data_IF_145503752401
#
_entry.id   IF_145503752401
#
_cell.length_a   1.000
_cell.length_b   1.000
_cell.length_c   1.000
_cell.angle_alpha   90.00
_cell.angle_beta   90.00
_cell.angle_gamma   90.00
#
_symmetry.space_group_name_H-M   'P 1'
#
loop_
_entity.id
_entity.type
_entity.pdbx_description
1 polymer ?
#
# COMPACT_ATOMS: atom_id res chain seq x y z
N UNK A 1 -9.55 -6.69 9.78
CA UNK A 1 -8.46 -5.58 10.31
C UNK A 1 -8.41 -5.22 12.20
N UNK A 2 -7.19 -5.59 12.65
CA UNK A 2 -6.60 -5.55 13.89
C UNK A 2 -6.48 -3.92 14.42
N UNK A 3 -6.49 -3.15 14.70
CA UNK A 3 -6.10 -2.07 14.92
C UNK A 3 -5.01 -2.29 15.96
N UNK A 4 -3.59 -1.20 15.47
CA UNK A 4 -2.58 -1.30 16.20
C UNK A 4 -1.81 -0.17 16.83
N UNK A 5 -1.80 1.06 16.18
CA UNK A 5 -1.59 2.20 17.24
C UNK A 5 -2.59 3.45 16.30
N UNK A 6 -2.74 4.52 17.11
CA UNK A 6 -3.41 5.81 15.96
C UNK A 6 -2.36 6.80 16.65
N UNK A 7 -2.55 7.61 15.28
CA UNK A 7 -1.54 9.26 15.47
C UNK A 7 -2.24 10.19 15.43
N UNK A 8 -1.67 11.56 14.95
CA UNK A 8 -2.55 12.19 14.73
C UNK A 8 -3.41 12.51 13.47
N UNK A 9 -3.01 11.93 12.28
CA UNK A 9 -3.11 11.91 11.35
C UNK A 9 -3.95 10.20 10.47
N UNK A 10 -3.31 9.45 11.35
CA UNK A 10 -3.85 7.93 10.74
C UNK A 10 -4.19 7.27 11.95
N UNK A 11 -5.04 6.26 11.83
CA UNK A 11 -5.38 4.74 12.77
C UNK A 11 -4.32 3.65 11.75
N UNK A 12 -4.00 3.08 12.71
CA UNK A 12 -2.66 1.51 12.19
C UNK A 12 -3.34 0.50 12.53
N UNK A 13 -3.56 -0.23 11.69
CA UNK A 13 -3.99 -1.93 11.11
C UNK A 13 -3.19 -3.22 10.54
N UNK A 14 -3.26 -4.04 11.40
CA UNK A 14 -2.65 -5.02 10.93
C UNK A 14 -3.60 -5.96 10.68
N UNK A 15 -4.17 -6.43 9.24
CA UNK A 15 -4.44 -7.63 8.36
C UNK A 15 -3.88 -8.60 8.18
N UNK A 16 -4.62 -10.09 7.07
CA UNK A 16 -3.84 -10.56 6.77
C UNK A 16 -4.71 -11.48 5.24
N UNK A 17 -3.57 -11.11 4.62
CA UNK A 17 -3.84 -11.49 2.75
C UNK A 17 -3.04 -13.11 2.92
N UNK A 18 -3.68 -14.12 2.61
CA UNK A 18 -3.43 -15.58 2.31
C UNK A 18 -2.02 -15.90 3.29
N UNK A 19 -2.60 -15.07 4.29
CA UNK A 19 -1.36 -15.24 5.77
C UNK A 19 -0.10 -14.58 5.70
N UNK A 20 -0.61 -13.85 4.37
CA UNK A 20 1.19 -13.03 4.72
C UNK A 20 0.58 -11.27 5.36
N UNK A 21 1.26 -10.79 6.70
CA UNK A 21 0.66 -10.18 7.32
C UNK A 21 0.51 -8.02 6.67
N UNK A 22 -0.26 -7.76 6.24
CA UNK A 22 -0.58 -6.29 5.92
C UNK A 22 -0.84 -5.39 6.33
N UNK A 23 0.34 -4.30 6.64
CA UNK A 23 0.38 -3.56 7.37
C UNK A 23 -0.61 -2.15 6.83
N UNK A 24 -1.84 -1.69 7.39
CA UNK A 24 -2.71 -0.53 6.77
C UNK A 24 -2.90 0.47 7.72
N UNK A 25 -2.92 1.73 7.00
CA UNK A 25 -3.30 2.78 7.35
C UNK A 25 -4.61 3.30 7.33
N UNK A 26 -5.38 4.05 7.61
CA UNK A 26 -6.56 4.69 7.41
C UNK A 26 -6.38 6.21 7.88
N UNK A 27 -6.63 7.54 6.76
CA UNK A 27 -6.37 8.43 6.83
C UNK A 27 -7.53 9.06 7.81
N UNK A 28 -7.00 9.71 8.66
CA UNK A 28 -8.26 10.34 10.14
C UNK A 28 -9.07 11.51 9.40
N UNK A 29 -9.04 12.40 8.37
CA UNK A 29 -9.34 13.75 7.74
C UNK A 29 -10.08 12.99 6.69
N UNK A 30 -9.18 12.27 5.93
CA UNK A 30 -9.92 12.18 4.53
C UNK A 30 -10.77 10.46 4.47
N UNK A 31 -10.84 9.61 5.57
CA UNK A 31 -11.21 7.87 5.69
C UNK A 31 -10.32 6.96 4.89
N UNK A 32 -9.27 7.55 3.56
CA UNK A 32 -8.62 6.96 2.71
C UNK A 32 -8.05 6.02 3.54
N UNK A 33 -8.06 4.75 2.68
CA UNK A 33 -7.68 3.65 3.01
C UNK A 33 -5.73 3.27 2.41
N UNK A 34 -5.07 3.38 3.16
CA UNK A 34 -3.55 3.05 2.57
C UNK A 34 -3.27 1.80 3.05
N UNK A 35 -2.19 0.98 1.76
CA UNK A 35 -1.82 -0.18 2.45
C UNK A 35 -0.05 0.28 2.20
N UNK A 36 0.69 -0.40 3.52
CA UNK A 36 2.35 -0.45 3.19
C UNK A 36 2.80 -1.14 2.04
N UNK A 37 3.74 -0.37 1.56
CA UNK A 37 4.21 -0.72 0.01
C UNK A 37 4.98 -2.12 0.11
N UNK A 38 5.45 -2.23 1.19
CA UNK A 38 6.61 -3.51 1.92
C UNK A 38 5.75 -4.29 2.15
N UNK A 39 4.31 -4.30 2.92
CA UNK A 39 3.25 -5.56 2.99
C UNK A 39 2.75 -6.16 1.68
N UNK A 40 2.58 -5.09 0.36
CA UNK A 40 2.06 -5.44 -0.85
C UNK A 40 3.10 -5.81 -1.82
N UNK A 41 4.74 -5.24 -1.84
CA UNK A 41 5.35 -6.14 -2.68
C UNK A 41 5.66 -7.83 -1.61
N UNK A 42 5.47 -7.68 -0.15
CA UNK A 42 5.32 -9.34 -0.27
C UNK A 42 4.07 -10.17 -0.60
N UNK A 43 2.82 -9.74 -0.30
CA UNK A 43 1.59 -10.68 -0.81
C UNK A 43 1.84 -10.80 -2.84
N UNK A 44 3.00 -9.69 -3.06
CA UNK A 44 2.61 -9.88 -4.82
C UNK A 44 4.11 -10.93 -5.02
N UNK A 45 4.77 -11.04 -4.03
CA UNK A 45 6.11 -12.08 -3.91
C UNK A 45 7.16 -11.73 -4.15
N UNK A 46 7.78 -10.18 -3.72
CA UNK A 46 8.46 -9.48 -3.68
C UNK A 46 9.47 -9.52 -2.83
N UNK A 47 10.65 -9.94 -2.36
CA UNK A 47 11.24 -9.39 -1.66
C UNK A 47 11.53 -8.24 -0.51
N UNK A 48 11.37 -7.77 -1.58
CA UNK A 48 11.30 -6.07 -0.67
C UNK A 48 10.77 -5.02 -1.96
N UNK A 49 10.13 -3.59 -1.61
CA UNK A 49 9.42 -2.54 -2.28
C UNK A 49 10.30 -2.23 -3.04
N UNK A 50 11.79 -2.09 -3.49
CA UNK A 50 12.27 -1.83 -4.33
C UNK A 50 12.86 -2.81 -5.41
N UNK A 51 12.30 -4.13 -4.87
CA UNK A 51 12.58 -5.13 -5.94
C UNK A 51 11.53 -4.98 -6.81
N UNK A 52 9.98 -4.85 -6.33
CA UNK A 52 8.67 -4.52 -7.03
C UNK A 52 8.59 -3.34 -7.79
N UNK A 53 9.22 -2.66 -7.04
CA UNK A 53 9.75 -0.93 -8.20
C UNK A 53 10.65 -1.07 -9.06
N UNK A 54 11.30 -2.08 -8.81
CA UNK A 54 11.93 -2.57 -10.78
C UNK A 54 11.84 -3.37 -11.70
N UNK A 55 10.66 -3.76 -11.17
CA UNK A 55 9.71 -4.59 -12.32
C UNK A 55 9.21 -3.95 -13.19
N UNK A 56 9.06 -3.69 -14.51
CA UNK A 56 8.31 -2.64 -15.22
C UNK A 56 7.27 -3.23 -15.94
N UNK A 57 6.40 -4.08 -15.71
CA UNK A 57 5.22 -4.66 -15.71
C UNK A 57 4.61 -3.91 -14.22
N UNK A 58 4.96 -3.99 -12.96
CA UNK A 58 4.54 -2.91 -11.94
C UNK A 58 4.51 -1.30 -12.26
N UNK A 59 5.49 -1.00 -12.96
CA UNK A 59 5.79 0.21 -13.34
C UNK A 59 4.67 0.46 -14.50
N UNK A 60 4.36 -0.33 -15.04
CA UNK A 60 3.37 -0.10 -16.77
C UNK A 60 2.07 -0.15 -16.22
N UNK A 61 1.84 -1.11 -14.80
CA UNK A 61 0.98 -0.95 -14.25
C UNK A 61 0.06 0.85 -13.36
N UNK A 62 1.13 0.93 -12.73
CA UNK A 62 0.96 2.30 -11.98
C UNK A 62 0.58 3.33 -13.25
N UNK A 63 1.80 3.50 -14.36
CA UNK A 63 1.50 4.07 -15.52
C UNK A 63 0.57 4.13 -16.41
N UNK A 64 -0.32 3.09 -16.51
CA UNK A 64 -1.66 2.74 -16.79
C UNK A 64 -2.80 3.29 -15.85
N UNK A 65 -3.03 3.14 -14.54
CA UNK A 65 -3.83 3.30 -13.57
C UNK A 65 -3.84 5.05 -14.05
N UNK A 66 -2.58 5.71 -13.66
CA UNK A 66 -2.73 7.42 -13.73
C UNK A 66 -3.09 7.53 -15.03
N UNK A 67 -2.58 7.19 -16.08
CA UNK A 67 -3.86 7.40 -17.14
C UNK A 67 -4.84 7.89 -17.43
N UNK A 68 -5.44 6.78 -16.27
CA UNK A 68 -6.64 6.42 -16.90
C UNK A 68 -8.05 6.86 -15.49
N UNK A 69 -7.06 7.27 -14.49
CA UNK A 69 -7.38 7.87 -13.15
C UNK A 69 -6.85 9.29 -12.92
N UNK A 70 -5.64 9.99 -13.42
CA UNK A 70 -4.93 11.46 -13.15
C UNK A 70 -4.82 10.87 -11.63
N UNK A 71 -4.58 10.15 -11.03
CA UNK A 71 -4.09 9.90 -9.30
C UNK A 71 -2.96 9.19 -9.46
N UNK A 72 -1.94 9.47 -8.60
CA UNK A 72 -0.59 8.61 -8.34
C UNK A 72 -1.48 7.25 -7.63
N UNK A 73 -1.28 5.96 -7.48
CA UNK A 73 -1.57 5.15 -6.72
C UNK A 73 -0.65 4.72 -5.51
N UNK A 74 0.42 5.63 -5.64
CA UNK A 74 1.46 5.74 -4.95
C UNK A 74 1.29 6.99 -3.73
N UNK A 75 1.46 6.72 -2.24
CA UNK A 75 1.98 8.05 -1.55
C UNK A 75 2.71 8.17 -0.80
N UNK A 76 3.30 9.19 -0.58
CA UNK A 76 4.75 9.36 0.59
C UNK A 76 3.90 9.87 2.00
N UNK A 77 3.67 8.92 2.94
CA UNK A 77 2.98 9.10 4.16
C UNK A 77 3.88 9.30 5.02
#
# INVERSE_FOLDING_TARGET
MIPTHTDEKYEYYLDYFQGTPVKILRDRQTGEILFDAGSVAECLGYKSTQAMMSDNRVLDTIYEHMQQTGVSPLRKV
#
